data_IF_378476058931
#
_entry.id   IF_378476058931
#
_cell.length_a   1.000
_cell.length_b   1.000
_cell.length_c   1.000
_cell.angle_alpha   90.00
_cell.angle_beta   90.00
_cell.angle_gamma   90.00
#
_symmetry.space_group_name_H-M   'P 1'
#
loop_
_entity.id
_entity.type
_entity.pdbx_description
1 polymer ?
#
# COMPACT_ATOMS: atom_id res chain seq x y z
N UNK A 1 8.60 -1.99 8.70
CA UNK A 1 7.66 -2.83 8.24
C UNK A 1 8.85 -4.03 7.89
N UNK A 2 8.42 -4.88 8.69
CA UNK A 2 9.04 -6.62 8.37
C UNK A 2 9.36 -6.90 6.89
N UNK A 3 8.57 -6.63 5.99
CA UNK A 3 8.67 -7.03 4.55
C UNK A 3 9.57 -6.25 3.64
N UNK A 4 10.02 -5.20 4.24
CA UNK A 4 11.20 -4.55 3.40
C UNK A 4 12.54 -5.02 4.51
N UNK A 5 12.63 -6.29 5.09
CA UNK A 5 13.71 -6.39 6.08
C UNK A 5 14.04 -7.30 5.21
N UNK A 6 15.70 -6.78 5.04
CA UNK A 6 16.54 -7.90 4.21
C UNK A 6 16.82 -7.15 2.61
N UNK A 7 15.75 -6.21 2.16
CA UNK A 7 15.54 -5.97 0.63
C UNK A 7 16.27 -4.43 0.12
N UNK A 8 16.88 -4.77 -0.82
CA UNK A 8 17.62 -3.88 -1.67
C UNK A 8 16.69 -3.04 -1.73
N UNK A 9 17.01 -1.46 -2.10
CA UNK A 9 16.42 -0.56 -2.69
C UNK A 9 15.39 -0.49 -4.08
N UNK A 10 16.32 -1.17 -4.76
CA UNK A 10 15.45 -1.43 -6.36
C UNK A 10 14.70 -3.03 -5.95
N UNK A 11 14.65 -3.66 -4.90
CA UNK A 11 13.50 -4.45 -4.72
C UNK A 11 12.06 -4.38 -3.90
N UNK A 12 12.65 -3.23 -3.06
CA UNK A 12 11.59 -2.29 -2.51
C UNK A 12 11.08 -1.63 -3.48
N UNK A 13 11.86 -0.85 -4.89
CA UNK A 13 11.21 -0.19 -5.84
C UNK A 13 10.39 -1.11 -6.72
N UNK A 14 10.59 -2.52 -6.98
CA UNK A 14 10.30 -3.41 -7.93
C UNK A 14 8.47 -3.69 -7.25
N UNK A 15 8.10 -3.45 -6.16
CA UNK A 15 7.33 -4.05 -5.41
C UNK A 15 6.68 -2.73 -5.50
N UNK A 16 6.95 -1.75 -4.66
CA UNK A 16 5.92 -0.05 -4.71
C UNK A 16 5.56 0.26 -5.98
N UNK A 17 6.37 0.05 -7.31
CA UNK A 17 6.25 0.17 -8.63
C UNK A 17 4.67 -0.96 -9.07
N UNK A 18 4.94 -2.16 -8.70
CA UNK A 18 3.96 -3.12 -9.73
C UNK A 18 2.61 -2.88 -8.30
N UNK A 19 2.54 -2.08 -7.47
CA UNK A 19 1.65 -1.76 -6.75
C UNK A 19 0.63 -0.80 -7.52
N UNK A 20 1.76 0.39 -7.72
CA UNK A 20 1.28 1.24 -8.42
C UNK A 20 0.69 0.90 -9.82
N UNK A 21 1.01 0.07 -10.18
CA UNK A 21 0.35 -0.12 -11.99
C UNK A 21 -0.80 -1.07 -11.65
N UNK A 22 -0.81 -1.90 -10.79
CA UNK A 22 -2.14 -2.70 -10.32
C UNK A 22 -2.97 -1.85 -9.54
N UNK A 23 -2.87 -0.51 -9.06
CA UNK A 23 -3.92 0.44 -8.80
C UNK A 23 -4.22 1.52 -9.47
N UNK A 24 -3.94 1.24 -10.69
CA UNK A 24 -4.66 2.45 -11.85
C UNK A 24 -5.70 2.27 -12.45
N UNK A 25 -6.32 1.32 -12.09
CA UNK A 25 -7.88 1.06 -12.16
C UNK A 25 -8.78 1.14 -10.82
N UNK A 26 -8.04 1.51 -9.82
CA UNK A 26 -8.48 1.81 -8.65
C UNK A 26 -8.51 0.32 -7.74
N UNK A 27 -7.96 0.51 -6.63
CA UNK A 27 -8.05 -0.40 -5.64
C UNK A 27 -9.59 -0.50 -4.50
N UNK A 28 -10.37 -1.41 -4.31
CA UNK A 28 -11.19 -1.24 -3.46
C UNK A 28 -10.44 -1.38 -2.03
N UNK A 29 -10.12 -0.29 -1.38
CA UNK A 29 -9.48 -0.15 -0.08
C UNK A 29 -10.70 -0.88 0.90
N UNK A 30 -11.51 -0.57 0.66
CA UNK A 30 -13.10 -0.99 1.58
C UNK A 30 -13.44 -2.75 1.54
N UNK A 31 -12.46 -2.88 0.91
CA UNK A 31 -13.19 -4.40 0.66
C UNK A 31 -11.82 -5.39 1.54
N UNK A 32 -11.83 -6.19 2.51
CA UNK A 32 -11.25 -7.04 3.43
C UNK A 32 -10.56 -7.96 2.68
N UNK A 33 -11.23 -8.03 1.32
CA UNK A 33 -11.12 -9.68 1.12
C UNK A 33 -9.41 -9.59 0.40
N UNK A 34 -8.76 -10.57 0.58
CA UNK A 34 -7.04 -10.80 0.41
C UNK A 34 -7.44 -11.11 -1.17
N UNK A 35 -7.37 -10.90 -2.23
CA UNK A 35 -7.97 -10.94 -3.85
C UNK A 35 -6.41 -10.78 -4.87
N UNK A 36 -5.32 -10.34 -3.90
CA UNK A 36 -4.29 -9.50 -5.16
C UNK A 36 -2.78 -10.13 -5.04
N UNK A 37 -2.58 -10.34 -5.43
CA UNK A 37 -0.91 -11.43 -5.69
C UNK A 37 -0.20 -10.59 -6.35
N UNK A 38 1.22 -10.31 -6.16
CA UNK A 38 1.99 -9.54 -6.25
C UNK A 38 3.09 -10.62 -6.80
N UNK A 39 3.85 -10.36 -8.24
CA UNK A 39 5.18 -10.96 -8.48
C UNK A 39 6.02 -11.08 -7.83
N UNK A 40 6.46 -9.73 -7.31
CA UNK A 40 7.72 -9.09 -6.74
C UNK A 40 7.61 -10.09 -5.30
N UNK A 41 6.62 -10.60 -5.00
CA UNK A 41 6.13 -11.07 -3.32
C UNK A 41 5.54 -12.44 -3.67
N UNK A 42 6.50 -13.66 -4.19
CA UNK A 42 4.93 -14.50 -4.71
C UNK A 42 4.80 -15.59 -3.23
N UNK A 43 3.77 -16.21 -3.28
CA UNK A 43 3.22 -16.91 -2.19
C UNK A 43 2.82 -16.24 -1.40
N UNK A 44 2.13 -14.83 -1.42
CA UNK A 44 1.39 -14.40 -0.46
C UNK A 44 -0.22 -13.64 -1.10
N UNK A 45 -1.21 -13.61 -0.76
CA UNK A 45 -2.58 -12.89 -1.31
C UNK A 45 -2.65 -11.44 -0.56
N UNK A 46 -2.55 -10.48 -0.84
CA UNK A 46 -2.74 -9.74 -0.34
C UNK A 46 -4.25 -8.53 -0.68
N UNK A 47 -5.09 -7.53 0.59
CA UNK A 47 -5.93 -6.91 0.55
C UNK A 47 -5.64 -5.99 -0.09
N UNK A 48 -6.76 -4.49 -0.60
CA UNK A 48 -6.23 -3.60 -1.82
C UNK A 48 -5.93 -2.59 -0.32
N UNK A 49 -6.17 -2.59 1.03
CA UNK A 49 -5.96 -1.83 1.84
C UNK A 49 -4.29 -1.83 2.25
N UNK A 50 -3.69 -3.30 2.45
CA UNK A 50 -2.26 -3.68 2.54
C UNK A 50 -1.33 -3.40 1.17
N UNK A 51 -2.09 -3.79 0.31
CA UNK A 51 -1.29 -2.66 -0.85
C UNK A 51 -1.11 -1.78 -0.76
N UNK A 52 -1.56 -0.91 -0.64
CA UNK A 52 -1.70 0.97 -0.49
C UNK A 52 -1.02 0.82 0.49
N UNK A 53 -1.24 0.25 1.37
CA UNK A 53 0.15 0.83 2.78
C UNK A 53 1.49 0.57 2.80
N UNK A 54 1.95 -0.85 2.01
CA UNK A 54 3.16 -1.25 1.34
C UNK A 54 3.73 -0.83 0.22
N UNK A 55 3.11 0.09 -0.71
CA UNK A 55 3.34 1.43 -1.63
C UNK A 55 3.78 2.68 -1.05
N UNK A 56 2.87 3.04 0.02
CA UNK A 56 2.86 3.98 0.71
C UNK A 56 4.47 4.36 1.43
N UNK A 57 4.66 3.23 2.37
CA UNK A 57 5.90 2.67 3.03
C UNK A 57 7.43 2.84 2.25
N UNK A 58 6.91 2.35 1.16
CA UNK A 58 7.94 1.63 -0.06
C UNK A 58 8.44 3.15 -0.70
N UNK A 59 7.70 3.66 -1.31
CA UNK A 59 7.77 5.42 -1.60
C UNK A 59 8.54 5.86 -0.84
N UNK A 60 7.98 6.19 0.56
CA UNK A 60 8.04 7.27 1.94
C UNK A 60 10.08 6.24 1.68
N UNK A 61 10.76 5.29 1.53
CA UNK A 61 11.97 5.07 1.92
C UNK A 61 12.77 4.94 0.31
N UNK A 62 12.23 5.43 -0.66
CA UNK A 62 12.77 5.61 -2.11
C UNK A 62 13.07 7.16 -1.76
N UNK A 63 11.95 8.03 -1.79
CA UNK A 63 12.30 9.42 -1.78
C UNK A 63 11.29 9.68 -0.51
N UNK A 64 12.19 10.25 0.52
CA UNK A 64 11.26 10.29 1.84
C UNK A 64 9.96 11.79 1.28
N UNK A 65 10.46 12.54 0.90
CA UNK A 65 9.49 13.48 0.08
C UNK A 65 8.56 13.28 -0.53
N UNK A 66 8.22 12.60 -1.10
CA UNK A 66 7.34 12.02 -2.13
C UNK A 66 6.15 11.82 -1.63
N UNK A 67 4.88 12.67 -2.54
CA UNK A 67 3.45 12.68 -2.04
C UNK A 67 3.11 11.63 -3.38
N UNK A 68 2.57 10.48 -2.59
CA UNK A 68 1.96 8.97 -2.77
C UNK A 68 0.48 9.80 -3.47
N UNK A 69 -0.23 10.53 -3.28
CA UNK A 69 -1.56 10.83 -3.67
C UNK A 69 -2.54 10.20 -3.09
N UNK A 70 -2.09 9.21 -1.97
CA UNK A 70 -3.26 8.21 -1.77
C UNK A 70 -4.39 9.27 -0.66
N UNK A 71 -5.41 9.23 -1.08
CA UNK A 71 -6.59 9.98 -0.59
C UNK A 71 -7.27 9.17 0.52
N UNK A 72 -6.78 9.41 1.99
CA UNK A 72 -7.23 8.89 2.81
C UNK A 72 -8.74 9.39 3.40
N UNK A 73 -9.37 10.49 2.80
CA UNK A 73 -10.33 11.07 3.45
C UNK A 73 -11.31 10.44 4.11
N UNK A 74 -11.74 9.27 3.44
CA UNK A 74 -12.91 8.52 4.03
C UNK A 74 -12.64 8.23 5.63
N UNK A 75 -11.58 7.68 5.80
CA UNK A 75 -10.60 6.69 6.80
C UNK A 75 -10.60 7.63 7.60
N UNK A 76 -10.48 8.87 7.51
CA UNK A 76 -10.24 10.34 8.26
C UNK A 76 -11.82 10.48 8.86
N UNK A 77 -12.69 10.84 8.25
CA UNK A 77 -14.24 10.76 8.76
C UNK A 77 -14.52 9.48 9.47
N UNK A 78 -13.83 8.29 9.03
CA UNK A 78 -14.50 7.35 10.27
C UNK A 78 -13.89 7.73 11.42
N UNK A 79 -12.54 7.94 11.09
CA UNK A 79 -11.82 8.22 12.55
C UNK A 79 -12.19 8.94 13.32
N UNK A 80 -12.46 10.39 12.81
CA UNK A 80 -13.13 11.59 13.42
C UNK A 80 -14.59 10.59 13.99
N UNK A 81 -14.99 10.11 13.27
CA UNK A 81 -16.34 9.04 14.34
C UNK A 81 -16.45 8.59 15.27
N UNK A 82 -15.61 7.79 14.86
CA UNK A 82 -14.84 6.93 16.49
C UNK A 82 -14.41 7.47 17.23
N UNK A 83 -13.34 8.62 17.29
CA UNK A 83 -12.93 9.30 17.92
C UNK A 83 -13.80 10.44 19.23
N UNK A 84 -14.96 10.91 18.99
CA UNK A 84 -16.47 11.37 19.15
C UNK A 84 -17.17 10.16 19.52
N UNK A 85 -16.57 8.90 19.88
CA UNK A 85 -17.86 8.30 20.36
C UNK A 85 -17.41 7.54 22.13
#
# INVERSE_FOLDING_TARGET
MQLFRGKSLEEIQEISFEIGILGRHGLDINDPQETHVLRALPGRVFSALELVCIMYAGFKRIEPGMDVGVDLGEEWGMAERLAIG
#
